data_IF_063009032218
#
_entry.id   IF_063009032218
#
_cell.length_a   1.000
_cell.length_b   1.000
_cell.length_c   1.000
_cell.angle_alpha   90.00
_cell.angle_beta   90.00
_cell.angle_gamma   90.00
#
_symmetry.space_group_name_H-M   'P 1'
#
loop_
_entity.id
_entity.type
_entity.pdbx_description
1 polymer ?
#
# COMPACT_ATOMS: atom_id res chain seq x y z
N UNK A 1 21.84 24.86 -5.15
CA UNK A 1 20.54 24.16 -5.56
C UNK A 1 20.54 22.75 -5.89
N UNK A 2 20.47 21.94 -5.20
CA UNK A 2 20.22 20.28 -5.15
C UNK A 2 18.73 19.89 -5.98
N UNK A 3 19.87 19.15 -7.16
CA UNK A 3 18.92 19.45 -8.43
C UNK A 3 17.93 18.27 -8.10
N UNK A 4 16.81 17.90 -8.44
CA UNK A 4 16.07 16.97 -8.85
C UNK A 4 16.20 15.43 -8.44
N UNK A 5 17.30 15.51 -9.28
CA UNK A 5 17.45 13.87 -9.55
C UNK A 5 18.67 13.89 -8.83
N UNK A 6 19.50 14.38 -7.76
CA UNK A 6 19.96 14.24 -6.84
C UNK A 6 19.53 13.54 -4.96
N UNK A 7 17.72 14.43 -4.92
CA UNK A 7 17.13 13.92 -4.29
C UNK A 7 16.59 12.46 -4.50
N UNK A 8 16.33 12.24 -5.96
CA UNK A 8 16.14 10.63 -6.20
C UNK A 8 16.53 9.35 -5.77
N UNK A 9 18.19 10.01 -6.17
CA UNK A 9 19.32 9.06 -5.50
C UNK A 9 19.42 8.94 -4.29
N UNK A 10 19.21 10.37 -3.45
CA UNK A 10 19.28 10.39 -1.78
C UNK A 10 18.76 8.54 -1.42
N UNK A 11 17.11 8.60 -1.78
CA UNK A 11 16.28 8.30 -1.06
C UNK A 11 16.65 6.13 -2.03
N UNK A 12 17.26 6.23 -3.13
CA UNK A 12 17.71 5.48 -3.95
C UNK A 12 18.75 4.51 -3.39
N UNK A 13 19.65 5.28 -2.97
CA UNK A 13 20.82 5.09 -1.79
C UNK A 13 20.25 4.78 -0.76
N UNK A 14 19.45 5.17 -0.22
CA UNK A 14 19.63 5.29 1.75
C UNK A 14 18.49 3.54 1.68
N UNK A 15 17.88 3.31 0.41
CA UNK A 15 16.99 2.16 -0.05
C UNK A 15 18.13 0.61 0.17
N UNK A 16 19.02 0.73 -0.61
CA UNK A 16 20.33 -0.08 -0.80
C UNK A 16 21.11 -0.29 0.46
N UNK A 17 21.04 0.68 1.33
CA UNK A 17 22.24 0.85 2.23
C UNK A 17 21.49 0.14 3.32
N UNK A 18 20.07 0.13 3.69
CA UNK A 18 19.23 -0.23 5.00
C UNK A 18 18.49 -1.47 4.19
N UNK A 19 18.90 -2.35 3.12
CA UNK A 19 18.35 -3.67 2.30
C UNK A 19 17.52 -3.37 1.86
N UNK A 20 16.18 -2.20 1.94
CA UNK A 20 15.43 -2.22 1.14
C UNK A 20 15.54 -2.76 -0.16
N UNK A 21 14.54 -3.11 -0.85
CA UNK A 21 14.59 -3.45 -2.45
C UNK A 21 14.16 -2.33 -3.17
N UNK A 22 13.10 -1.26 -2.80
CA UNK A 22 12.56 -0.56 -3.00
C UNK A 22 12.42 0.76 -2.43
N UNK A 23 12.83 1.89 -2.75
CA UNK A 23 12.65 3.46 -2.03
C UNK A 23 10.88 3.79 -1.15
N UNK A 24 9.97 2.91 -1.91
CA UNK A 24 9.09 2.88 -1.62
C UNK A 24 8.60 2.31 0.16
N UNK A 25 9.28 1.56 0.60
CA UNK A 25 9.56 1.63 2.29
C UNK A 25 9.55 3.15 3.05
N UNK A 26 10.46 4.26 2.24
CA UNK A 26 10.44 5.55 3.04
C UNK A 26 9.03 5.95 3.05
N UNK A 27 8.34 5.42 2.09
CA UNK A 27 6.73 6.53 2.00
C UNK A 27 6.09 5.90 2.88
N UNK A 28 5.93 4.84 3.18
CA UNK A 28 5.28 3.87 4.56
C UNK A 28 5.77 3.94 5.79
N UNK A 29 7.28 4.44 6.11
CA UNK A 29 7.90 4.71 7.16
C UNK A 29 7.35 6.16 7.53
N UNK A 30 7.09 7.14 6.31
CA UNK A 30 6.56 8.47 6.51
C UNK A 30 5.21 8.45 7.20
N UNK A 31 4.64 7.77 6.64
CA UNK A 31 3.18 7.32 6.68
C UNK A 31 2.66 6.85 7.70
N UNK A 32 3.43 5.72 8.23
CA UNK A 32 3.39 5.26 10.24
C UNK A 32 4.08 5.97 10.60
N UNK A 33 5.29 7.27 10.62
CA UNK A 33 5.56 7.77 11.71
C UNK A 33 4.42 8.66 12.08
N UNK A 34 3.31 9.38 11.10
CA UNK A 34 2.33 10.43 11.25
C UNK A 34 1.19 9.84 11.54
N UNK A 35 0.68 8.82 11.19
CA UNK A 35 -0.46 8.05 11.02
C UNK A 35 -0.34 6.86 12.01
N UNK A 36 0.75 5.96 12.48
CA UNK A 36 0.45 4.89 13.61
C UNK A 36 -0.06 3.75 12.82
N UNK A 37 -0.10 3.46 11.41
CA UNK A 37 -1.06 2.24 10.94
C UNK A 37 -0.85 1.10 11.65
N UNK A 38 0.49 0.76 11.87
CA UNK A 38 1.13 -0.39 12.69
C UNK A 38 1.17 -0.40 14.09
N UNK A 39 0.20 -0.96 14.60
CA UNK A 39 -0.12 -0.82 16.11
C UNK A 39 0.20 -2.16 17.20
N UNK A 40 -0.30 -2.31 17.95
CA UNK A 40 -0.60 -3.53 19.14
C UNK A 40 -1.05 -4.49 18.51
N UNK A 41 -2.51 -4.27 17.95
CA UNK A 41 -3.33 -4.77 17.67
C UNK A 41 -3.23 -5.11 16.24
N UNK A 42 -2.26 -4.79 15.42
CA UNK A 42 -1.67 -5.02 14.06
C UNK A 42 -1.48 -6.36 13.72
N UNK A 43 -2.40 -7.88 13.29
CA UNK A 43 -1.87 -8.59 12.89
C UNK A 43 -2.16 -9.52 11.79
N UNK A 44 -2.91 -9.23 11.03
CA UNK A 44 -3.01 -9.32 9.66
C UNK A 44 -3.11 -8.63 8.85
N UNK A 45 -2.06 -8.11 7.92
CA UNK A 45 -1.86 -7.29 6.86
C UNK A 45 -1.78 -7.97 5.73
N UNK A 46 -2.89 -6.75 4.66
CA UNK A 46 -2.79 -7.15 3.20
C UNK A 46 -2.05 -5.90 2.27
N UNK A 47 -1.51 -6.81 1.53
CA UNK A 47 0.04 -5.77 0.82
C UNK A 47 -0.63 -6.09 -1.02
N UNK A 48 -1.56 -4.68 -1.54
CA UNK A 48 -1.76 -5.18 -2.66
C UNK A 48 -0.93 -4.28 -3.70
N UNK A 49 -0.45 -5.09 -4.79
CA UNK A 49 0.67 -4.30 -5.63
C UNK A 49 2.36 -4.53 -4.78
N UNK A 50 2.34 -5.32 -4.12
CA UNK A 50 3.59 -5.65 -3.30
C UNK A 50 4.78 -5.74 -3.80
N UNK A 51 4.97 -5.94 -5.55
CA UNK A 51 6.19 -5.51 -5.80
C UNK A 51 7.10 -4.92 -5.90
N UNK A 52 8.29 -4.55 -5.33
CA UNK A 52 9.10 -5.93 -5.62
C UNK A 52 9.42 -6.46 -4.14
N UNK A 53 8.42 -5.96 -3.45
CA UNK A 53 8.66 -6.26 -1.50
C UNK A 53 8.93 -5.35 -0.63
N UNK A 54 9.26 -4.51 -1.08
CA UNK A 54 9.85 -3.26 -0.22
C UNK A 54 9.25 -2.89 1.07
N UNK A 55 8.07 -2.68 1.09
CA UNK A 55 6.66 -2.11 2.08
C UNK A 55 6.61 -3.51 2.72
N UNK A 56 6.68 -4.43 2.41
CA UNK A 56 6.53 -5.98 3.26
C UNK A 56 7.90 -5.67 4.11
N UNK A 57 9.37 -5.48 3.78
CA UNK A 57 10.22 -5.66 4.16
C UNK A 57 10.37 -4.45 5.59
N UNK A 58 9.87 -3.60 5.03
CA UNK A 58 9.35 -2.34 5.83
C UNK A 58 8.59 -2.96 7.55
N UNK A 59 7.01 -3.50 6.74
CA UNK A 59 6.24 -4.11 7.90
C UNK A 59 6.75 -5.08 8.75
N UNK A 60 7.45 -6.11 8.26
CA UNK A 60 8.11 -7.25 8.63
C UNK A 60 9.12 -6.39 9.77
N UNK A 61 10.07 -5.13 9.46
CA UNK A 61 10.93 -4.83 10.29
C UNK A 61 10.36 -3.71 11.44
N UNK A 62 9.35 -3.28 11.25
CA UNK A 62 8.50 -2.17 12.20
C UNK A 62 7.96 -3.43 13.27
N UNK A 63 7.33 -4.55 12.79
CA UNK A 63 6.65 -5.53 13.74
C UNK A 63 7.77 -5.98 14.49
N UNK A 64 8.96 -5.88 14.11
CA UNK A 64 10.41 -6.97 14.55
C UNK A 64 10.45 -5.86 15.99
N UNK A 65 11.01 -4.94 15.11
CA UNK A 65 10.89 -3.42 16.38
C UNK A 65 9.83 -3.13 17.24
N UNK A 66 8.81 -3.41 17.53
CA UNK A 66 7.62 -3.73 18.40
C UNK A 66 7.47 -5.29 19.19
N UNK A 67 8.50 -6.05 18.97
CA UNK A 67 8.74 -7.27 19.48
C UNK A 67 7.68 -8.17 19.17
N UNK A 68 6.80 -7.62 18.06
CA UNK A 68 5.62 -8.87 17.90
C UNK A 68 6.47 -10.16 16.60
N UNK A 69 5.63 -11.20 16.74
CA UNK A 69 5.73 -12.33 15.74
C UNK A 69 4.81 -13.11 15.41
N UNK A 70 3.60 -12.69 16.10
CA UNK A 70 1.79 -13.14 15.54
C UNK A 70 1.71 -12.39 14.61
N UNK A 71 2.21 -12.11 13.67
CA UNK A 71 1.52 -11.30 12.64
C UNK A 71 1.87 -12.33 11.44
N UNK A 72 0.92 -12.05 9.90
CA UNK A 72 0.77 -13.03 8.82
C UNK A 72 0.64 -11.53 7.63
N UNK A 73 1.53 -11.52 6.98
CA UNK A 73 1.37 -10.35 5.70
C UNK A 73 1.52 -11.15 4.89
N UNK A 74 0.07 -11.03 3.85
CA UNK A 74 -0.28 -11.56 2.78
C UNK A 74 0.13 -10.16 1.58
N UNK A 75 0.85 -10.88 0.52
CA UNK A 75 1.26 -10.11 -0.63
C UNK A 75 0.66 -10.18 -1.98
N UNK A 76 0.10 -9.41 -2.55
CA UNK A 76 -0.42 -10.03 -3.87
C UNK A 76 -0.09 -8.70 -5.13
N UNK A 77 0.61 -9.81 -6.12
CA UNK A 77 0.81 -8.37 -7.08
C UNK A 77 0.54 -9.28 -8.86
N UNK A 78 0.87 -8.63 -9.66
CA UNK A 78 0.66 -9.46 -10.84
C UNK A 78 2.71 -10.02 -11.20
N UNK A 79 3.25 -9.06 -10.64
CA UNK A 79 4.18 -9.92 -10.71
C UNK A 79 5.20 -11.04 -9.82
N UNK A 80 6.03 -11.54 -10.22
CA UNK A 80 6.65 -13.08 -8.74
C UNK A 80 7.20 -11.67 -7.76
N UNK A 81 6.90 -11.98 -6.54
CA UNK A 81 7.51 -11.15 -5.10
C UNK A 81 8.29 -12.76 -4.58
N UNK A 82 9.86 -12.94 -4.42
CA UNK A 82 10.09 -13.95 -3.80
C UNK A 82 10.82 -13.15 -2.74
N UNK A 83 9.95 -13.03 -1.40
CA UNK A 83 10.50 -13.12 -0.14
C UNK A 83 10.31 -14.53 0.72
N UNK A 84 11.41 -14.47 1.38
CA UNK A 84 11.23 -15.26 2.37
C UNK A 84 11.96 -14.74 3.95
N UNK A 85 10.46 -14.21 4.05
CA UNK A 85 10.05 -13.79 5.40
C UNK A 85 8.83 -14.28 6.61
N UNK A 86 9.83 -14.30 7.60
CA UNK A 86 8.91 -14.57 8.45
C UNK A 86 7.80 -14.46 8.90
N UNK A 87 6.27 -15.21 8.83
CA UNK A 87 5.25 -15.19 8.52
C UNK A 87 4.63 -13.89 7.52
N UNK A 88 5.13 -13.97 6.16
CA UNK A 88 4.41 -13.25 5.36
C UNK A 88 4.57 -14.97 3.90
N UNK A 89 3.75 -14.37 2.98
CA UNK A 89 2.86 -15.23 1.96
C UNK A 89 3.15 -14.56 0.67
N UNK A 90 3.49 -14.20 -0.25
CA UNK A 90 3.03 -13.64 -1.29
C UNK A 90 2.88 -14.69 -2.57
N UNK A 91 1.58 -13.90 -3.45
CA UNK A 91 0.72 -14.99 -4.46
C UNK A 91 1.32 -13.74 -5.63
N UNK A 92 1.32 -14.48 -6.99
CA UNK A 92 0.95 -13.79 -8.23
C UNK A 92 0.01 -13.86 -8.61
N UNK A 93 -0.88 -12.83 -8.52
CA UNK A 93 -2.27 -12.77 -9.27
C UNK A 93 -2.68 -11.45 -9.34
N UNK A 94 -3.56 -11.31 -10.29
CA UNK A 94 -4.30 -10.21 -10.39
C UNK A 94 -5.65 -9.79 -9.81
N UNK A 95 -5.30 -8.63 -9.32
CA UNK A 95 -6.49 -7.91 -8.24
C UNK A 95 -8.04 -8.34 -8.73
N UNK A 96 -8.10 -7.92 -10.14
CA UNK A 96 -9.30 -8.35 -11.41
C UNK A 96 -10.06 -9.92 -10.79
N UNK A 97 -8.76 -10.63 -10.66
CA UNK A 97 -9.62 -11.80 -10.51
C UNK A 97 -10.12 -12.08 -9.26
N UNK A 98 -11.52 -11.88 -9.02
CA UNK A 98 -11.90 -11.94 -7.74
C UNK A 98 -12.68 -13.49 -7.09
N UNK A 99 -12.18 -14.43 -8.10
CA UNK A 99 -12.33 -15.80 -7.74
C UNK A 99 -11.06 -16.00 -7.10
N UNK A 100 -10.12 -15.97 -7.92
CA UNK A 100 -8.71 -16.39 -7.30
C UNK A 100 -8.31 -15.64 -6.30
N UNK A 101 -8.06 -14.50 -6.05
CA UNK A 101 -8.09 -13.66 -4.38
C UNK A 101 -9.05 -14.34 -3.53
N UNK A 102 -10.18 -14.88 -3.68
CA UNK A 102 -11.43 -15.32 -2.45
C UNK A 102 -10.84 -16.85 -2.07
N UNK A 103 -9.65 -17.68 -3.23
CA UNK A 103 -9.10 -18.89 -3.36
C UNK A 103 -7.95 -18.48 -1.91
N UNK A 104 -7.03 -17.82 -2.47
CA UNK A 104 -5.99 -17.16 -1.90
C UNK A 104 -6.09 -16.98 -0.35
N UNK A 105 -6.97 -16.15 -0.36
CA UNK A 105 -7.72 -15.47 1.02
C UNK A 105 -8.40 -16.83 2.11
N UNK A 106 -8.73 -18.05 1.32
CA UNK A 106 -9.10 -19.16 2.11
C UNK A 106 -8.18 -19.62 2.24
N UNK A 107 -7.19 -19.93 1.76
CA UNK A 107 -6.16 -20.84 1.63
C UNK A 107 -5.25 -20.51 3.20
N UNK A 108 -5.37 -19.11 2.96
CA UNK A 108 -4.54 -18.18 4.03
C UNK A 108 -5.19 -18.18 5.31
N UNK A 109 -6.46 -18.78 5.46
CA UNK A 109 -7.51 -18.36 6.37
C UNK A 109 -7.68 -16.69 6.87
N UNK A 110 -7.85 -16.22 5.84
CA UNK A 110 -7.66 -14.87 6.13
C UNK A 110 -9.61 -14.23 5.78
N UNK A 111 -10.23 -14.06 6.72
CA UNK A 111 -11.86 -13.97 6.99
C UNK A 111 -11.80 -12.38 6.91
N UNK A 112 -10.53 -11.49 7.63
CA UNK A 112 -10.47 -9.86 8.24
C UNK A 112 -8.93 -9.53 8.01
N UNK A 113 -8.85 -8.41 7.77
CA UNK A 113 -7.23 -7.98 8.16
C UNK A 113 -7.48 -6.62 9.03
N UNK A 114 -6.59 -6.43 9.39
CA UNK A 114 -6.57 -4.94 10.31
C UNK A 114 -5.99 -4.09 9.50
N UNK A 115 -5.01 -4.29 8.12
CA UNK A 115 -4.23 -3.02 7.44
C UNK A 115 -4.33 -3.40 6.12
N UNK A 116 -4.71 -2.84 5.31
CA UNK A 116 -4.69 -3.38 3.96
C UNK A 116 -3.64 -1.73 3.08
N UNK A 117 -2.46 -2.16 2.92
CA UNK A 117 -1.89 -1.26 2.01
C UNK A 117 -1.83 -1.53 0.24
N UNK A 118 -1.83 -0.54 -0.48
CA UNK A 118 -1.56 -0.80 -1.47
C UNK A 118 -0.67 0.67 -2.26
N UNK A 119 0.14 -0.13 -3.08
CA UNK A 119 1.45 0.76 -3.90
C UNK A 119 0.55 0.13 -5.51
N UNK A 120 -0.09 -0.31 -5.88
CA UNK A 120 -0.63 -0.12 -7.47
C UNK A 120 -0.43 0.91 -8.14
N UNK A 121 0.14 0.20 -8.90
CA UNK A 121 0.23 1.52 -10.17
C UNK A 121 -0.43 1.01 -11.87
N UNK A 122 -1.19 1.57 -12.89
CA UNK A 122 -1.33 0.70 -13.81
C UNK A 122 0.00 1.15 -14.49
N UNK A 123 0.14 0.48 -15.79
CA UNK A 123 1.01 0.55 -16.60
C UNK A 123 0.88 1.70 -17.06
N UNK A 124 1.71 3.24 -16.78
CA UNK A 124 1.67 4.34 -17.54
C UNK A 124 2.60 4.92 -18.30
N UNK A 125 1.71 5.55 -19.40
CA UNK A 125 1.86 5.68 -20.20
C UNK A 125 2.71 7.26 -20.66
N UNK A 126 2.76 8.06 -19.34
CA UNK A 126 2.96 9.69 -18.79
C UNK A 126 2.19 10.38 -19.66
N UNK A 127 0.62 10.30 -19.73
CA UNK A 127 -0.68 10.93 -19.57
C UNK A 127 -0.72 11.17 -18.50
N UNK A 128 -0.63 12.22 -17.87
CA UNK A 128 -0.86 12.08 -16.02
C UNK A 128 -2.21 11.75 -16.04
N UNK A 129 -3.69 12.18 -16.72
CA UNK A 129 -4.85 12.42 -16.25
C UNK A 129 -5.28 11.01 -16.77
N UNK A 130 -4.80 9.96 -18.20
CA UNK A 130 -5.17 8.90 -18.06
C UNK A 130 -4.43 7.64 -17.50
N UNK A 131 -3.02 8.50 -16.99
CA UNK A 131 -2.58 7.07 -16.06
C UNK A 131 -3.46 7.29 -14.66
N UNK A 132 -4.30 8.64 -14.42
CA UNK A 132 -4.67 8.63 -13.31
C UNK A 132 -6.39 7.78 -13.32
N UNK A 133 -7.05 8.39 -14.57
CA UNK A 133 -8.08 7.61 -14.99
C UNK A 133 -7.69 5.65 -14.33
N UNK A 134 -6.80 5.50 -14.89
CA UNK A 134 -6.52 4.06 -15.15
C UNK A 134 -6.09 3.51 -13.32
N UNK A 135 -5.58 4.22 -12.82
CA UNK A 135 -5.49 3.84 -11.44
C UNK A 135 -6.59 3.65 -10.64
N UNK A 136 -7.65 4.61 -11.10
CA UNK A 136 -9.07 4.53 -10.32
C UNK A 136 -10.15 3.53 -10.96
N UNK A 137 -10.00 3.33 -12.13
CA UNK A 137 -10.50 1.90 -12.80
C UNK A 137 -9.71 0.48 -12.07
N UNK A 138 -8.23 0.53 -11.72
CA UNK A 138 -7.83 -0.40 -10.44
C UNK A 138 -8.28 -0.78 -9.31
N UNK A 139 -8.85 0.62 -9.09
CA UNK A 139 -9.24 1.21 -7.34
C UNK A 139 -10.67 0.38 -7.31
N UNK A 140 -11.17 0.13 -8.57
CA UNK A 140 -12.59 -0.66 -8.11
C UNK A 140 -12.33 -1.54 -7.80
N UNK A 141 -11.62 -2.58 -8.14
CA UNK A 141 -11.44 -3.81 -7.31
C UNK A 141 -10.56 -3.95 -5.74
N UNK A 142 -10.18 -2.76 -5.76
CA UNK A 142 -9.76 -2.44 -3.96
C UNK A 142 -10.82 -2.03 -3.58
N UNK A 143 -11.95 -1.85 -3.87
CA UNK A 143 -12.66 -1.13 -2.80
C UNK A 143 -13.92 -1.82 -2.52
N UNK A 144 -14.22 -3.37 -2.83
CA UNK A 144 -14.78 -4.41 -2.34
C UNK A 144 -14.19 -5.14 -0.97
N UNK A 145 -12.49 -5.61 -1.45
CA UNK A 145 -11.94 -5.82 -0.76
C UNK A 145 -11.69 -4.57 0.73
N UNK A 146 -11.48 -3.74 0.38
CA UNK A 146 -11.80 -2.78 1.91
C UNK A 146 -12.85 -2.98 2.42
N UNK A 147 -14.28 -2.70 1.45
CA UNK A 147 -15.54 -2.95 2.51
C UNK A 147 -15.58 -4.27 2.83
N UNK A 148 -15.28 -5.23 2.62
CA UNK A 148 -15.38 -6.50 3.36
C UNK A 148 -14.78 -7.33 3.87
N UNK A 149 -13.46 -6.90 3.94
CA UNK A 149 -12.04 -7.43 4.23
C UNK A 149 -11.64 -6.55 5.64
N UNK A 150 -11.63 -5.17 5.50
CA UNK A 150 -11.51 -4.68 6.21
C UNK A 150 -11.80 -4.69 7.78
N UNK A 151 -11.38 -4.87 8.88
CA UNK A 151 -11.95 -4.80 9.92
C UNK A 151 -12.52 -3.38 10.24
N UNK A 152 -13.80 -3.50 11.32
CA UNK A 152 -13.96 -1.92 11.74
C UNK A 152 -13.08 -0.89 12.08
N UNK A 153 -12.73 -1.19 13.34
CA UNK A 153 -10.74 -0.67 13.40
C UNK A 153 -9.82 -0.88 12.86
N UNK A 154 -10.37 -1.45 11.40
CA UNK A 154 -8.70 -1.44 10.55
C UNK A 154 -9.14 -0.34 9.92
N UNK A 155 -7.13 -0.38 9.60
CA UNK A 155 -6.39 0.94 8.78
C UNK A 155 -6.47 0.11 7.17
N UNK A 156 -6.09 1.41 6.69
CA UNK A 156 -5.67 1.47 4.99
C UNK A 156 -4.58 2.67 4.51
N UNK A 157 -3.64 2.22 4.18
CA UNK A 157 -3.29 3.48 3.18
C UNK A 157 -3.00 2.78 1.78
N UNK A 158 -3.47 3.49 0.86
CA UNK A 158 -3.67 3.42 -0.59
C UNK A 158 -3.25 4.58 -1.65
N UNK A 159 -2.34 4.07 -2.60
CA UNK A 159 -1.80 5.20 -3.73
C UNK A 159 -2.42 6.16 -4.46
N UNK A 160 -2.77 6.99 -4.66
CA UNK A 160 -3.39 7.45 -6.15
C UNK A 160 -3.23 8.38 -6.39
N UNK A 161 -3.08 8.59 -7.74
CA UNK A 161 -3.11 10.00 -8.14
C UNK A 161 -3.71 11.08 -8.39
N UNK A 162 -3.47 12.46 -8.23
CA UNK A 162 -4.50 13.30 -8.30
C UNK A 162 -5.10 13.56 -10.03
N UNK A 163 -5.89 14.07 -10.11
CA UNK A 163 -6.59 14.09 -11.18
C UNK A 163 -7.89 13.70 -11.72
N UNK A 164 -8.48 13.39 -12.74
CA UNK A 164 -9.99 12.91 -12.82
C UNK A 164 -10.37 11.95 -12.07
N UNK A 165 -11.21 11.55 -11.09
CA UNK A 165 -11.54 10.40 -10.48
C UNK A 165 -11.14 10.33 -8.53
N UNK A 166 -10.05 11.54 -8.66
CA UNK A 166 -9.62 11.86 -6.99
C UNK A 166 -10.76 11.90 -5.98
N UNK A 167 -11.68 13.04 -6.32
CA UNK A 167 -12.26 13.45 -5.79
C UNK A 167 -13.73 12.77 -5.02
N UNK A 168 -13.89 12.26 -6.24
CA UNK A 168 -14.96 10.57 -6.46
C UNK A 168 -14.68 9.62 -5.17
N UNK A 169 -13.39 9.10 -5.72
CA UNK A 169 -12.77 8.04 -4.80
C UNK A 169 -12.42 8.73 -3.27
N UNK A 170 -11.55 10.19 -3.13
CA UNK A 170 -11.66 10.52 -1.70
C UNK A 170 -13.18 10.64 -1.20
N UNK A 171 -14.50 11.10 -1.93
CA UNK A 171 -15.62 11.34 -1.64
C UNK A 171 -16.04 9.50 -1.08
N UNK A 172 -16.04 8.96 -2.07
CA UNK A 172 -16.67 7.71 -1.71
C UNK A 172 -16.19 6.92 -0.67
N UNK A 173 -14.69 7.37 0.03
CA UNK A 173 -13.93 6.61 0.78
C UNK A 173 -14.12 7.11 2.58
N UNK A 174 -14.74 8.63 1.99
CA UNK A 174 -15.38 9.58 3.64
C UNK A 174 -16.71 8.87 3.64
N UNK A 175 -17.72 8.15 3.08
CA UNK A 175 -19.03 7.96 2.71
C UNK A 175 -18.72 6.37 3.41
N UNK A 176 -17.81 5.23 3.06
CA UNK A 176 -17.89 4.41 3.66
C UNK A 176 -17.11 4.13 4.80
N UNK A 177 -15.90 5.11 5.38
CA UNK A 177 -15.36 4.57 6.58
C UNK A 177 -15.18 5.93 7.64
N UNK A 178 -16.52 7.23 7.05
CA UNK A 178 -16.27 8.57 8.02
C UNK A 178 -15.65 9.28 7.76
N UNK A 179 -16.01 10.47 7.40
CA UNK A 179 -15.00 11.39 6.90
C UNK A 179 -13.78 11.93 7.90
N UNK A 180 -14.26 11.92 9.35
CA UNK A 180 -12.93 11.87 9.99
C UNK A 180 -12.10 11.23 10.13
N UNK A 181 -12.04 9.66 9.85
CA UNK A 181 -10.86 8.64 9.51
C UNK A 181 -10.32 9.15 8.34
N UNK A 182 -10.70 9.54 7.65
CA UNK A 182 -9.69 9.68 6.26
C UNK A 182 -8.79 10.98 6.16
N UNK A 183 -7.43 10.57 6.14
CA UNK A 183 -6.90 11.37 6.01
C UNK A 183 -5.76 11.45 4.79
N UNK A 184 -4.80 12.36 3.99
CA UNK A 184 -4.41 12.59 2.89
C UNK A 184 -3.08 12.79 2.88
N UNK A 185 -1.83 12.60 2.75
CA UNK A 185 -0.65 12.61 2.96
C UNK A 185 0.37 12.58 1.43
N UNK A 186 0.68 13.57 0.73
CA UNK A 186 2.28 12.94 -0.07
C UNK A 186 3.82 13.46 0.94
N UNK A 187 3.69 12.15 1.22
CA UNK A 187 5.43 11.77 1.56
C UNK A 187 6.22 12.31 0.60
N UNK A 188 7.19 12.69 1.52
CA UNK A 188 8.28 13.57 0.89
C UNK A 188 8.89 12.39 -0.20
N UNK A 189 9.79 11.37 0.69
CA UNK A 189 9.94 10.30 -0.54
C UNK A 189 9.65 10.46 -1.80
N UNK A 190 8.24 10.57 -1.85
CA UNK A 190 7.33 11.45 -3.71
C UNK A 190 8.23 11.84 -4.37
N UNK A 191 8.24 12.06 -5.56
CA UNK A 191 8.95 12.62 -6.76
C UNK A 191 7.96 14.04 -6.46
N UNK A 192 8.82 14.99 -6.60
CA UNK A 192 8.30 16.72 -6.70
C UNK A 192 6.98 16.59 -7.94
N UNK A 193 7.49 16.24 -9.21
CA UNK A 193 6.59 16.11 -9.87
C UNK A 193 5.89 15.02 -9.99
N UNK A 194 5.54 13.82 -9.29
CA UNK A 194 4.44 13.19 -9.09
C UNK A 194 3.05 13.64 -8.95
N UNK A 195 1.97 12.87 -9.27
CA UNK A 195 0.75 13.39 -8.83
C UNK A 195 0.43 12.88 -7.77
N UNK A 196 1.44 11.60 -7.27
CA UNK A 196 1.01 10.66 -5.91
C UNK A 196 0.49 11.17 -4.95
N UNK A 197 -0.53 10.89 -4.64
CA UNK A 197 -0.73 11.68 -2.90
C UNK A 197 -1.21 9.77 -2.09
N UNK A 198 -1.31 9.79 -1.07
CA UNK A 198 -1.82 8.39 -0.21
C UNK A 198 -3.08 8.81 0.96
N UNK A 199 -4.17 8.26 0.48
CA UNK A 199 -5.70 8.27 1.12
C UNK A 199 -5.44 7.10 1.71
N UNK A 200 -5.72 7.37 3.12
CA UNK A 200 -5.32 6.88 4.43
C UNK A 200 -6.86 7.01 5.63
N UNK A 201 -7.06 5.66 5.94
CA UNK A 201 -7.76 5.02 7.39
C UNK A 201 -7.42 5.29 8.50
N UNK A 202 -7.44 5.74 9.64
CA UNK A 202 -7.18 5.68 10.76
C UNK A 202 -7.97 5.14 11.80
#
# INVERSE_FOLDING_TARGET
MVTTFEFQDHYFKKAKKEGYLARSAFKLEEIQNKFHLFDKNTKTIMDIGCAPGSRIQYAVNHMNKMKKSDYKILGIDIQDVNLNLPGVTTYKADISDEPHIKEILAENNIQQVDLIQSDMAPNTIGVKDVDAMRLFELLEYVKPILKNLLKPEGKFVIKVFMGPGFDEFVKEMKTMFGGKNIKMLKPAACRKESKEIYVIKI
#
